data_IF_334968973980
#
_entry.id   IF_334968973980
#
_cell.length_a   1.000
_cell.length_b   1.000
_cell.length_c   1.000
_cell.angle_alpha   90.00
_cell.angle_beta   90.00
_cell.angle_gamma   90.00
#
_symmetry.space_group_name_H-M   'P 1'
#
loop_
_entity.id
_entity.type
_entity.pdbx_description
1 polymer ?
#
# COMPACT_ATOMS: atom_id res chain seq x y z
N UNK A 1 0.59 2.50 4.43
CA UNK A 1 1.82 1.41 4.16
C UNK A 1 2.96 2.07 3.79
N UNK A 2 4.14 2.35 4.68
CA UNK A 2 5.56 2.63 4.55
C UNK A 2 6.22 2.17 4.20
N UNK A 3 6.87 2.83 3.07
CA UNK A 3 7.69 2.02 2.54
C UNK A 3 9.28 2.25 3.08
N UNK A 4 9.91 1.25 3.40
CA UNK A 4 11.42 1.24 4.55
C UNK A 4 12.33 1.23 3.62
N UNK A 5 12.55 1.00 2.06
CA UNK A 5 13.46 0.94 1.30
C UNK A 5 12.93 1.08 -0.52
N UNK A 6 13.69 1.82 -1.45
CA UNK A 6 13.15 2.10 -2.43
C UNK A 6 14.14 0.40 -3.60
N UNK A 7 12.93 -0.07 -4.13
CA UNK A 7 13.88 -1.17 -5.26
C UNK A 7 14.06 -0.72 -6.63
N UNK A 8 14.89 -1.48 -6.93
CA UNK A 8 15.27 -0.74 -8.47
C UNK A 8 13.79 -1.39 -9.65
N UNK A 9 13.48 -1.91 -9.37
CA UNK A 9 12.42 -1.93 -9.95
C UNK A 9 11.48 -2.38 -10.20
N UNK A 10 9.97 -1.92 -10.34
CA UNK A 10 8.49 -2.15 -9.80
C UNK A 10 8.20 -2.52 -8.10
N UNK A 11 7.53 -3.16 -8.04
CA UNK A 11 7.17 -3.61 -6.68
C UNK A 11 5.89 -1.92 -6.00
N UNK A 12 5.05 -1.79 -7.06
CA UNK A 12 4.32 -0.49 -6.35
C UNK A 12 2.88 -0.78 -5.91
N UNK A 13 2.60 -0.30 -5.24
CA UNK A 13 1.19 -0.44 -4.22
C UNK A 13 0.13 0.32 -5.41
N UNK A 14 -0.97 -0.94 -5.99
CA UNK A 14 -1.70 -0.29 -6.80
C UNK A 14 -3.37 -0.58 -6.23
N UNK A 15 -4.03 0.44 -6.73
CA UNK A 15 -5.40 0.86 -6.83
C UNK A 15 -6.25 0.29 -7.85
N UNK A 16 -6.57 -0.92 -8.55
CA UNK A 16 -7.30 -1.65 -9.79
C UNK A 16 -8.24 -0.25 -10.04
N UNK A 17 -9.34 -0.57 -9.26
CA UNK A 17 -10.90 0.40 -8.78
C UNK A 17 -10.63 1.39 -9.42
N UNK A 18 -9.25 2.29 -9.22
CA UNK A 18 -9.10 3.76 -9.80
C UNK A 18 -7.96 3.84 -10.31
N UNK A 19 -7.72 2.90 -10.77
CA UNK A 19 -6.60 3.28 -11.81
C UNK A 19 -5.10 4.21 -10.98
N UNK A 20 -5.00 4.28 -10.00
CA UNK A 20 -3.49 4.83 -9.30
C UNK A 20 -2.81 3.65 -8.82
N UNK A 21 -1.25 3.85 -9.29
CA UNK A 21 -0.32 3.46 -9.17
C UNK A 21 0.79 4.35 -8.27
N UNK A 22 1.08 3.81 -6.81
CA UNK A 22 1.92 4.63 -6.17
C UNK A 22 3.58 3.81 -5.85
N UNK A 23 4.15 4.34 -6.87
CA UNK A 23 5.71 3.62 -6.76
C UNK A 23 6.21 3.96 -5.24
N UNK A 24 7.15 2.82 -5.10
CA UNK A 24 7.69 2.60 -3.42
C UNK A 24 8.78 3.87 -3.43
N UNK A 25 9.14 4.83 -2.45
CA UNK A 25 10.11 5.70 -2.27
C UNK A 25 10.75 5.44 -0.76
N UNK A 26 11.67 5.39 -0.46
CA UNK A 26 11.99 5.30 1.02
C UNK A 26 11.50 6.59 1.64
N UNK A 27 10.86 6.07 2.87
CA UNK A 27 10.48 7.10 3.77
C UNK A 27 9.16 7.46 3.41
N UNK A 28 8.33 7.29 2.37
CA UNK A 28 7.27 7.84 1.67
C UNK A 28 6.38 6.53 2.82
N UNK A 29 4.72 7.27 2.90
CA UNK A 29 4.01 6.63 2.84
C UNK A 29 2.56 6.64 1.95
N UNK A 30 1.74 5.51 1.25
CA UNK A 30 0.76 5.62 1.23
C UNK A 30 -0.22 5.30 2.72
N UNK A 31 -1.29 6.12 2.72
CA UNK A 31 -2.90 6.23 3.40
C UNK A 31 -3.76 6.44 2.81
N UNK A 32 -4.61 5.31 3.24
CA UNK A 32 -5.99 4.97 2.90
C UNK A 32 -6.79 4.47 4.15
N UNK A 33 -8.16 4.84 4.05
CA UNK A 33 -9.06 4.29 4.72
C UNK A 33 -10.27 4.06 4.11
N UNK A 34 -11.35 3.09 4.77
CA UNK A 34 -12.68 2.27 4.38
C UNK A 34 -13.05 1.90 5.63
N UNK A 35 -14.30 2.40 5.44
CA UNK A 35 -15.68 2.35 6.94
C UNK A 35 -16.09 0.83 6.57
N UNK A 36 -16.13 0.34 5.54
CA UNK A 36 -16.68 -1.37 6.06
C UNK A 36 -15.18 -1.92 4.67
N UNK A 37 -15.41 -3.63 5.05
CA UNK A 37 -14.70 -4.17 4.03
C UNK A 37 -15.91 -4.50 3.09
N UNK A 38 -15.65 -3.41 1.87
CA UNK A 38 -17.41 -3.09 0.49
C UNK A 38 -16.12 -3.12 -0.12
N UNK A 39 -16.25 -3.47 -1.69
CA UNK A 39 -16.11 -3.49 -3.12
C UNK A 39 -16.24 -1.96 -3.74
N UNK A 40 -17.61 -0.95 -2.88
CA UNK A 40 -17.58 -0.14 -2.97
C UNK A 40 -17.10 1.11 -2.40
N UNK A 41 -15.93 0.70 -1.38
CA UNK A 41 -14.76 1.73 -0.78
C UNK A 41 -14.13 2.05 -1.60
N UNK A 42 -13.22 1.14 -3.11
CA UNK A 42 -12.63 1.63 -3.76
C UNK A 42 -11.03 1.76 -3.26
N UNK A 43 -11.28 0.97 -2.24
CA UNK A 43 -9.99 0.75 -1.65
C UNK A 43 -9.31 -0.49 -1.65
N UNK A 44 -9.42 -1.52 -2.56
CA UNK A 44 -8.92 -3.02 -3.09
C UNK A 44 -7.51 -2.51 -4.07
N UNK A 45 -6.60 -3.07 -3.26
CA UNK A 45 -5.68 -2.86 -3.17
C UNK A 45 -4.40 -3.92 -3.37
N UNK A 46 -3.28 -3.68 -4.01
CA UNK A 46 -2.53 -4.95 -4.00
C UNK A 46 -1.21 -4.64 -4.08
N UNK A 47 0.46 -5.21 -4.09
CA UNK A 47 1.57 -5.33 -4.48
C UNK A 47 1.95 -5.76 -5.97
N UNK A 48 2.39 -4.87 -7.21
CA UNK A 48 2.84 -5.31 -7.79
C UNK A 48 4.50 -6.07 -7.90
N UNK A 49 4.23 -7.19 -8.63
CA UNK A 49 5.66 -7.27 -8.45
C UNK A 49 6.75 -6.44 -8.26
N UNK A 50 7.81 -6.68 -7.65
CA UNK A 50 9.40 -6.69 -7.87
C UNK A 50 10.02 -7.20 -9.01
N UNK A 51 10.63 -6.21 -9.86
CA UNK A 51 10.99 -6.52 -11.02
C UNK A 51 12.46 -7.01 -10.76
N UNK A 52 12.85 -6.30 -9.96
CA UNK A 52 14.59 -6.32 -9.58
C UNK A 52 14.92 -5.71 -7.59
N UNK A 53 15.72 -6.07 -7.15
CA UNK A 53 15.80 -5.90 -6.05
C UNK A 53 14.97 -6.58 -5.15
N UNK A 54 14.28 -5.55 -3.79
CA UNK A 54 13.90 -6.13 -2.78
C UNK A 54 13.01 -4.87 -2.67
N UNK A 55 11.97 -5.41 -2.11
CA UNK A 55 10.67 -4.23 -1.56
C UNK A 55 10.88 -4.58 0.15
N UNK A 56 10.60 -3.80 0.88
CA UNK A 56 10.59 -3.75 2.55
C UNK A 56 9.55 -2.68 2.66
N UNK A 57 8.29 -3.02 3.57
CA UNK A 57 7.12 -2.08 4.15
C UNK A 57 7.05 -2.56 5.20
N UNK A 58 6.66 -1.27 5.91
CA UNK A 58 5.72 -1.33 7.29
C UNK A 58 4.62 -1.06 7.19
N UNK A 59 3.09 -1.70 7.61
CA UNK A 59 1.80 -1.73 7.57
C UNK A 59 1.48 -1.81 9.22
N UNK A 60 0.41 -0.61 9.22
CA UNK A 60 -0.04 -0.28 10.66
C UNK A 60 -1.61 -0.18 10.23
N UNK A 61 -2.47 -1.10 10.68
CA UNK A 61 -3.75 -0.85 10.97
C UNK A 61 -4.26 -0.24 11.99
N UNK A 62 -5.27 0.46 11.54
CA UNK A 62 -5.97 1.21 12.13
C UNK A 62 -7.06 0.67 12.64
N UNK A 63 -7.52 0.51 13.77
CA UNK A 63 -9.37 -0.19 14.36
C UNK A 63 -9.51 1.25 14.90
N UNK A 64 -11.27 1.05 15.31
CA UNK A 64 -12.01 2.43 15.04
C UNK A 64 -11.89 2.73 16.68
N UNK A 65 -11.59 1.64 17.56
CA UNK A 65 -11.35 2.02 18.91
C UNK A 65 -9.94 1.31 19.37
N UNK A 66 -9.94 1.54 20.81
CA UNK A 66 -8.71 0.94 21.11
C UNK A 66 -8.32 -0.38 20.41
N UNK A 67 -6.70 -0.69 20.31
CA UNK A 67 -6.72 -2.14 20.23
C UNK A 67 -4.96 -2.53 20.39
N UNK A 68 -5.13 -3.38 21.36
CA UNK A 68 -4.04 -3.84 22.32
C UNK A 68 -3.48 -5.45 21.81
#
# INVERSE_FOLDING_TARGET
>A
VIYLNTPAAGGSTIFPDIGLDVAPVKGNAVFFSYDRPHPGTQTLHGGSPVLDGEKWVATKWLRQGVFT
#
